data_IF_890201178216
#
_entry.id   IF_890201178216
#
_cell.length_a   1.000
_cell.length_b   1.000
_cell.length_c   1.000
_cell.angle_alpha   90.00
_cell.angle_beta   90.00
_cell.angle_gamma   90.00
#
_symmetry.space_group_name_H-M   'P 1'
#
loop_
_entity.id
_entity.type
_entity.pdbx_description
1 polymer ?
#
# COMPACT_ATOMS: atom_id res chain seq x y z
N UNK A 1 47.40 -20.07 -4.00
CA UNK A 1 46.45 -18.51 -4.45
C UNK A 1 45.24 -18.91 -4.11
N UNK A 2 44.76 -17.86 -2.72
CA UNK A 2 43.84 -17.84 -2.53
C UNK A 2 42.48 -16.69 -3.80
N UNK A 3 42.07 -17.74 -4.15
CA UNK A 3 40.48 -16.67 -4.95
C UNK A 3 40.02 -16.41 -3.96
N UNK A 4 40.09 -14.88 -4.37
CA UNK A 4 38.70 -14.17 -3.11
C UNK A 4 37.89 -14.27 -4.11
N UNK A 5 36.86 -14.81 -3.72
CA UNK A 5 35.25 -15.07 -4.14
C UNK A 5 34.93 -13.10 -3.86
N UNK A 6 34.71 -12.39 -4.96
CA UNK A 6 34.46 -11.50 -5.50
C UNK A 6 32.77 -11.60 -5.21
N UNK A 7 32.19 -11.59 -3.89
CA UNK A 7 31.21 -11.14 -3.08
C UNK A 7 31.24 -9.67 -3.48
N UNK A 8 30.74 -9.96 -4.79
CA UNK A 8 30.36 -8.18 -5.16
C UNK A 8 28.88 -8.74 -4.50
N UNK A 9 28.24 -7.62 -3.41
CA UNK A 9 26.95 -7.87 -3.23
C UNK A 9 25.62 -8.10 -4.25
N UNK A 10 25.30 -9.06 -4.51
CA UNK A 10 23.91 -9.55 -5.22
C UNK A 10 22.96 -8.43 -4.94
N UNK A 11 23.00 -7.30 -5.77
CA UNK A 11 21.94 -6.67 -5.61
C UNK A 11 20.78 -7.28 -5.70
N UNK A 12 19.80 -7.08 -4.97
CA UNK A 12 18.92 -8.14 -5.05
C UNK A 12 17.59 -7.76 -6.48
N UNK A 13 16.97 -8.58 -6.99
CA UNK A 13 16.50 -8.75 -8.00
C UNK A 13 14.64 -8.63 -7.61
N UNK A 14 14.62 -6.84 -8.21
CA UNK A 14 13.19 -5.97 -7.48
C UNK A 14 12.19 -6.53 -8.82
N UNK A 15 11.07 -6.99 -9.41
CA UNK A 15 10.39 -6.96 -10.29
C UNK A 15 9.26 -6.53 -9.74
N UNK A 16 8.25 -5.80 -11.22
CA UNK A 16 7.00 -5.10 -10.25
C UNK A 16 5.98 -5.78 -11.86
N UNK A 17 4.86 -5.94 -11.30
CA UNK A 17 4.33 -6.88 -12.19
C UNK A 17 2.47 -5.93 -12.10
N UNK A 18 2.29 -5.91 -13.08
CA UNK A 18 1.03 -4.62 -13.23
C UNK A 18 0.28 -5.91 -13.94
N UNK A 19 -0.84 -6.30 -12.84
CA UNK A 19 -2.02 -7.11 -13.23
C UNK A 19 -3.45 -6.70 -13.91
N UNK A 20 -3.53 -6.72 -15.33
CA UNK A 20 -5.00 -6.13 -15.41
C UNK A 20 -5.00 -4.44 -16.03
N UNK A 21 -5.91 -3.36 -16.30
CA UNK A 21 -5.82 -2.66 -16.77
C UNK A 21 -5.27 -1.43 -15.75
N UNK A 22 -5.87 -1.25 -14.59
CA UNK A 22 -5.17 -0.50 -13.37
C UNK A 22 -3.79 -0.66 -13.26
N UNK A 23 -3.28 -2.23 -13.43
CA UNK A 23 -1.79 -2.34 -12.83
C UNK A 23 -1.00 -1.98 -13.70
N UNK A 24 -1.27 -2.59 -15.08
CA UNK A 24 -0.66 -1.97 -16.35
C UNK A 24 -0.59 -0.29 -16.48
N UNK A 25 -1.48 0.42 -15.81
CA UNK A 25 -1.62 1.61 -16.13
C UNK A 25 -0.64 2.39 -15.07
N UNK A 26 -0.79 2.06 -13.28
CA UNK A 26 0.70 2.01 -12.89
C UNK A 26 1.92 2.00 -12.99
N UNK A 27 2.04 0.34 -13.66
CA UNK A 27 3.44 0.35 -14.05
C UNK A 27 3.80 0.90 -15.30
N UNK A 28 3.14 2.03 -16.24
CA UNK A 28 3.66 2.54 -17.10
C UNK A 28 3.59 4.16 -16.56
N UNK A 29 2.99 4.50 -15.40
CA UNK A 29 3.47 5.48 -14.79
C UNK A 29 4.65 5.47 -14.25
N UNK A 30 5.07 3.93 -13.67
CA UNK A 30 6.23 3.96 -12.29
C UNK A 30 7.16 4.49 -13.97
N UNK A 31 7.06 3.98 -15.11
CA UNK A 31 8.21 4.45 -16.26
C UNK A 31 8.11 5.35 -16.34
N UNK A 32 7.12 6.14 -16.80
CA UNK A 32 6.91 7.83 -17.17
C UNK A 32 7.78 8.41 -15.94
N UNK A 33 7.54 7.98 -14.51
CA UNK A 33 8.84 8.73 -13.74
C UNK A 33 10.17 8.30 -13.58
N UNK A 34 10.16 7.13 -14.75
CA UNK A 34 11.69 6.72 -14.77
C UNK A 34 12.09 5.73 -13.29
N UNK A 35 11.40 5.51 -12.56
CA UNK A 35 11.37 4.22 -11.26
C UNK A 35 12.70 3.27 -11.95
N UNK A 36 13.95 3.83 -11.29
CA UNK A 36 14.91 2.43 -11.28
C UNK A 36 14.86 1.38 -10.22
N UNK A 37 15.88 0.44 -10.92
CA UNK A 37 15.97 -0.54 -9.55
C UNK A 37 14.96 -1.55 -10.06
N UNK A 38 14.24 -1.75 -10.79
CA UNK A 38 13.32 -2.74 -10.81
C UNK A 38 12.88 -2.76 -12.27
N UNK A 39 12.51 -4.27 -12.55
CA UNK A 39 11.94 -5.27 -13.83
C UNK A 39 10.67 -4.66 -13.95
N UNK A 40 10.21 -4.15 -14.68
CA UNK A 40 8.56 -4.26 -15.22
C UNK A 40 7.93 -5.36 -16.20
N UNK A 41 6.82 -5.82 -15.47
CA UNK A 41 6.11 -6.86 -16.18
C UNK A 41 4.62 -6.66 -16.27
N UNK A 42 4.23 -6.55 -17.49
CA UNK A 42 2.54 -6.43 -17.79
C UNK A 42 2.25 -7.91 -17.95
N UNK A 43 0.97 -8.04 -17.38
CA UNK A 43 -0.24 -9.20 -17.16
C UNK A 43 -0.97 -8.40 -17.55
N UNK A 44 -1.68 -9.41 -18.54
CA UNK A 44 -3.12 -8.85 -19.23
C UNK A 44 -4.00 -9.81 -19.94
N UNK A 45 -5.53 -10.07 -19.81
CA UNK A 45 -5.97 -10.90 -20.77
C UNK A 45 -6.65 -9.81 -22.05
N UNK A 46 -6.66 -8.24 -21.78
CA UNK A 46 -6.72 -7.36 -23.04
C UNK A 46 -5.48 -7.22 -23.75
N UNK A 47 -5.61 -7.70 -24.99
CA UNK A 47 -4.18 -7.78 -25.90
C UNK A 47 -3.90 -5.72 -26.17
N UNK A 48 -5.12 -5.13 -26.56
CA UNK A 48 -5.28 -4.25 -27.09
C UNK A 48 -4.39 -2.77 -25.99
N UNK A 49 -4.88 -3.77 -24.28
CA UNK A 49 -4.45 -2.78 -23.33
C UNK A 49 -2.76 -2.90 -23.30
N UNK A 50 -2.25 -4.71 -23.32
CA UNK A 50 -1.18 -5.02 -23.46
C UNK A 50 -0.22 -4.19 -24.48
N UNK A 51 -0.56 -3.86 -25.32
CA UNK A 51 0.15 -3.36 -26.69
C UNK A 51 0.43 -2.24 -26.16
N UNK A 52 -0.47 -1.32 -25.27
CA UNK A 52 -0.17 0.07 -24.88
C UNK A 52 0.66 0.37 -24.11
N UNK A 53 1.30 -0.99 -22.93
CA UNK A 53 2.47 -1.29 -22.21
C UNK A 53 3.54 -0.89 -22.28
N UNK A 54 3.94 0.00 -21.46
CA UNK A 54 5.60 0.28 -21.81
C UNK A 54 6.58 -0.54 -21.23
N UNK A 55 6.22 -1.80 -20.46
CA UNK A 55 6.51 -2.56 -19.53
C UNK A 55 7.80 -3.56 -20.22
N UNK A 56 9.00 -3.45 -19.84
CA UNK A 56 10.05 -4.26 -20.63
C UNK A 56 9.47 -5.89 -21.35
N UNK A 57 8.88 -6.49 -20.21
CA UNK A 57 8.23 -7.96 -20.18
C UNK A 57 6.39 -7.69 -20.46
N UNK A 58 6.02 -8.71 -21.21
CA UNK A 58 4.65 -8.44 -21.64
C UNK A 58 3.52 -10.02 -21.44
N UNK A 59 3.07 -10.05 -20.66
CA UNK A 59 2.57 -11.78 -20.90
C UNK A 59 0.85 -11.26 -20.96
N UNK A 60 0.54 -12.07 -22.13
CA UNK A 60 -0.90 -11.81 -22.50
C UNK A 60 -1.53 -13.20 -21.91
N UNK A 61 -2.55 -13.41 -20.62
CA UNK A 61 -3.09 -14.75 -20.21
C UNK A 61 -4.22 -14.89 -20.79
N UNK A 62 -4.70 -16.26 -20.57
CA UNK A 62 -5.59 -16.70 -21.34
C UNK A 62 -6.36 -16.32 -22.46
N UNK A 63 -5.44 -16.63 -23.57
CA UNK A 63 -5.92 -16.11 -25.12
C UNK A 63 -6.52 -17.09 -25.57
N UNK A 64 -6.81 -18.59 -25.08
CA UNK A 64 -7.41 -19.46 -25.72
C UNK A 64 -9.37 -19.20 -24.69
N UNK A 65 -9.14 -18.47 -23.39
CA UNK A 65 -10.28 -18.42 -23.14
C UNK A 65 -11.10 -17.03 -23.47
N UNK A 66 -10.32 -15.87 -23.61
CA UNK A 66 -11.04 -15.00 -23.98
C UNK A 66 -11.00 -14.21 -25.15
N UNK A 67 -10.02 -14.66 -26.05
CA UNK A 67 -9.70 -14.60 -27.52
C UNK A 67 -9.06 -13.28 -27.08
N UNK A 68 -8.09 -12.80 -26.77
CA UNK A 68 -7.43 -11.09 -26.18
C UNK A 68 -8.66 -10.14 -25.85
N UNK A 69 -9.49 -10.31 -25.75
CA UNK A 69 -10.88 -9.24 -25.37
C UNK A 69 -10.98 -8.85 -23.95
N UNK A 70 -10.04 -9.82 -23.31
CA UNK A 70 -10.18 -9.26 -21.63
C UNK A 70 -11.64 -10.16 -20.52
N UNK A 71 -11.26 -10.32 -19.57
CA UNK A 71 -12.30 -10.87 -18.69
C UNK A 71 -13.69 -10.63 -18.75
N UNK A 72 -13.90 -9.49 -19.25
CA UNK A 72 -15.55 -8.61 -19.07
C UNK A 72 -16.04 -8.35 -17.50
N UNK A 73 -14.91 -8.11 -17.10
CA UNK A 73 -15.05 -7.95 -15.33
C UNK A 73 -15.72 -8.83 -14.49
N UNK A 74 -15.31 -10.40 -15.02
CA UNK A 74 -15.85 -11.32 -14.02
C UNK A 74 -14.10 -11.54 -13.54
N UNK A 75 -14.37 -11.79 -12.35
CA UNK A 75 -12.83 -12.63 -11.73
C UNK A 75 -12.25 -13.77 -11.54
N UNK A 76 -13.91 -14.65 -11.87
CA UNK A 76 -13.36 -15.99 -12.47
C UNK A 76 -12.48 -16.29 -13.51
N UNK A 77 -12.65 -15.70 -14.63
CA UNK A 77 -12.13 -15.73 -16.16
C UNK A 77 -10.76 -15.15 -15.65
N UNK A 78 -10.67 -14.00 -14.69
CA UNK A 78 -8.96 -13.33 -14.90
C UNK A 78 -8.51 -14.99 -13.82
N UNK A 79 -8.90 -15.43 -13.05
CA UNK A 79 -8.03 -16.51 -12.58
C UNK A 79 -7.65 -17.73 -13.25
N UNK A 80 -9.01 -18.28 -13.75
CA UNK A 80 -8.58 -18.84 -14.58
C UNK A 80 -7.40 -18.61 -16.03
N UNK A 81 -7.72 -18.02 -16.32
CA UNK A 81 -6.71 -17.02 -17.52
C UNK A 81 -4.49 -17.20 -17.03
N UNK A 82 -4.51 -16.70 -16.06
CA UNK A 82 -3.84 -16.89 -15.15
C UNK A 82 -3.12 -18.56 -14.71
N UNK A 83 -4.31 -19.32 -14.29
CA UNK A 83 -3.89 -20.82 -14.39
C UNK A 83 -3.16 -21.63 -15.42
N UNK A 84 -4.57 -21.21 -16.90
CA UNK A 84 -4.00 -21.22 -17.99
C UNK A 84 -2.25 -21.11 -18.42
N UNK A 85 -1.98 -19.70 -17.79
CA UNK A 85 -0.47 -19.10 -18.29
C UNK A 85 0.35 -19.36 -17.22
N UNK A 86 -0.09 -20.36 -16.16
CA UNK A 86 0.48 -20.48 -14.81
C UNK A 86 2.60 -20.65 -15.36
N UNK A 87 2.88 -21.73 -16.27
CA UNK A 87 4.44 -21.73 -16.50
C UNK A 87 5.24 -20.36 -17.12
N UNK A 88 4.27 -19.69 -18.11
CA UNK A 88 4.84 -18.37 -18.43
C UNK A 88 5.54 -17.48 -17.43
N UNK A 89 4.25 -17.35 -16.64
CA UNK A 89 4.23 -16.29 -14.98
C UNK A 89 5.50 -16.88 -14.57
N UNK A 90 5.07 -18.21 -14.34
CA UNK A 90 7.01 -18.90 -13.12
C UNK A 90 7.88 -18.30 -14.12
N UNK A 91 8.00 -18.91 -15.43
CA UNK A 91 9.40 -18.39 -15.99
C UNK A 91 9.75 -16.52 -16.18
N UNK A 92 8.63 -15.90 -16.48
CA UNK A 92 8.65 -14.51 -16.23
C UNK A 92 9.79 -13.74 -14.93
N UNK A 93 8.95 -15.01 -13.51
CA UNK A 93 9.66 -13.79 -12.28
C UNK A 93 10.23 -14.79 -11.62
N UNK A 94 11.28 -15.95 -12.27
CA UNK A 94 12.14 -16.93 -11.92
C UNK A 94 13.51 -16.11 -11.81
N UNK A 95 13.78 -15.87 -10.72
CA UNK A 95 15.17 -15.65 -10.45
C UNK A 95 15.02 -14.31 -9.62
N UNK A 96 13.82 -13.73 -9.58
CA UNK A 96 13.65 -12.52 -8.49
C UNK A 96 13.83 -12.85 -7.11
N UNK A 97 14.37 -11.80 -6.50
CA UNK A 97 14.32 -11.86 -5.28
C UNK A 97 13.10 -11.14 -4.57
N UNK A 98 12.39 -10.46 -5.17
CA UNK A 98 11.23 -9.48 -4.60
C UNK A 98 10.20 -8.98 -5.75
N UNK A 99 9.06 -9.59 -5.52
CA UNK A 99 8.26 -9.12 -6.26
C UNK A 99 6.98 -8.39 -5.96
N UNK A 100 6.61 -7.17 -6.66
CA UNK A 100 5.72 -6.20 -6.65
C UNK A 100 4.36 -6.58 -7.23
N UNK A 101 3.49 -6.95 -6.98
CA UNK A 101 2.48 -7.80 -7.69
C UNK A 101 1.32 -6.34 -7.33
N UNK A 102 1.19 -5.59 -8.35
CA UNK A 102 0.08 -4.06 -8.49
C UNK A 102 -1.02 -4.63 -9.15
N UNK A 103 -2.24 -4.14 -8.52
CA UNK A 103 -3.84 -4.52 -9.60
C UNK A 103 -5.01 -3.37 -9.08
N UNK A 104 -5.52 -2.87 -9.79
CA UNK A 104 -6.92 -2.38 -9.50
C UNK A 104 -8.13 -3.33 -9.15
N UNK A 105 -8.38 -3.66 -8.08
CA UNK A 105 -9.11 -4.48 -7.68
C UNK A 105 -10.82 -4.13 -7.96
N UNK A 106 -12.11 -4.94 -7.84
CA UNK A 106 -13.18 -4.69 -8.75
C UNK A 106 -13.79 -5.12 -10.25
N UNK A 107 -12.74 -5.31 -11.26
CA UNK A 107 -12.41 -5.39 -12.29
C UNK A 107 -12.60 -7.22 -12.37
N UNK A 108 -12.31 -7.44 -13.88
CA UNK A 108 -12.39 -8.72 -14.46
C UNK A 108 -10.62 -9.52 -13.75
N UNK A 109 -10.15 -9.42 -14.53
CA UNK A 109 -8.10 -9.35 -14.79
C UNK A 109 -7.52 -9.25 -13.65
N UNK A 110 -7.56 -8.00 -13.13
CA UNK A 110 -6.40 -8.09 -11.83
C UNK A 110 -7.28 -8.63 -10.63
N UNK A 111 -8.76 -8.61 -10.28
CA UNK A 111 -9.31 -9.11 -9.03
C UNK A 111 -8.89 -10.54 -9.25
N UNK A 112 -8.73 -11.23 -10.47
CA UNK A 112 -8.87 -12.88 -10.08
C UNK A 112 -7.28 -13.34 -10.31
N UNK A 113 -6.83 -12.25 -11.15
CA UNK A 113 -5.42 -13.16 -11.82
C UNK A 113 -4.19 -12.96 -11.07
N UNK A 114 -4.52 -11.18 -10.30
CA UNK A 114 -3.52 -11.24 -9.35
C UNK A 114 -3.05 -11.94 -7.84
N UNK A 115 -4.20 -12.79 -7.70
CA UNK A 115 -3.95 -13.85 -6.31
C UNK A 115 -3.11 -15.10 -6.99
N UNK A 116 -3.36 -15.49 -8.30
CA UNK A 116 -3.09 -16.46 -8.99
C UNK A 116 -1.46 -15.94 -9.09
N UNK A 117 -0.95 -15.09 -9.63
CA UNK A 117 0.37 -14.60 -9.88
C UNK A 117 1.07 -14.48 -8.62
N UNK A 118 0.03 -13.65 -7.90
CA UNK A 118 0.92 -14.09 -6.53
C UNK A 118 1.28 -15.24 -5.56
N UNK A 119 0.59 -16.11 -5.70
CA UNK A 119 0.49 -17.15 -5.34
C UNK A 119 1.94 -18.10 -5.87
N UNK A 120 1.80 -18.23 -7.44
CA UNK A 120 3.53 -18.68 -8.13
C UNK A 120 4.64 -18.29 -7.26
N UNK A 121 4.45 -16.77 -7.35
CA UNK A 121 5.89 -16.17 -6.56
C UNK A 121 6.25 -16.52 -5.31
N UNK A 122 4.88 -16.67 -4.29
CA UNK A 122 5.62 -16.92 -3.44
C UNK A 122 5.60 -18.69 -3.18
N UNK A 123 4.86 -19.42 -3.92
CA UNK A 123 5.56 -20.69 -3.90
C UNK A 123 7.09 -21.11 -4.06
N UNK A 124 7.12 -20.25 -5.42
CA UNK A 124 9.06 -20.28 -5.69
C UNK A 124 9.74 -19.77 -4.36
N UNK A 125 9.64 -19.15 -3.34
CA UNK A 125 9.94 -18.50 -2.01
C UNK A 125 10.55 -16.96 -2.59
N UNK A 126 9.82 -16.14 -3.36
CA UNK A 126 9.96 -14.91 -3.51
C UNK A 126 9.32 -14.35 -2.87
N UNK A 127 9.79 -13.33 -1.91
CA UNK A 127 9.09 -12.33 -0.84
C UNK A 127 8.13 -11.03 -2.24
N UNK A 128 6.80 -11.60 -1.90
CA UNK A 128 5.85 -11.03 -2.11
C UNK A 128 4.49 -10.16 -1.74
N UNK A 129 5.26 -8.86 -2.24
CA UNK A 129 4.05 -8.01 -1.92
C UNK A 129 3.26 -7.06 -2.80
N UNK A 130 1.87 -7.99 -2.46
CA UNK A 130 0.33 -7.33 -2.87
C UNK A 130 0.35 -5.74 -2.43
N UNK A 131 0.00 -4.49 -3.68
CA UNK A 131 0.11 -3.16 -3.54
C UNK A 131 -1.04 -3.19 -4.43
N UNK A 132 -2.61 -2.72 -4.18
CA UNK A 132 -3.67 -2.80 -4.83
C UNK A 132 -4.51 -1.94 -4.31
N UNK A 133 -5.25 -1.42 -5.03
CA UNK A 133 -6.16 -0.10 -5.20
C UNK A 133 -7.60 -0.80 -4.98
N UNK A 134 -8.90 -0.48 -3.99
CA UNK A 134 -10.04 -0.39 -3.88
C UNK A 134 -11.14 0.67 -4.81
N UNK A 135 -11.77 -0.05 -5.94
CA UNK A 135 -12.66 1.32 -6.45
C UNK A 135 -12.82 2.33 -5.69
N UNK A 136 -13.28 3.78 -6.31
CA UNK A 136 -14.12 4.37 -6.19
C UNK A 136 -15.45 4.23 -5.61
N UNK A 137 -15.96 4.53 -4.59
CA UNK A 137 -17.72 4.48 -4.50
C UNK A 137 -18.79 4.30 -5.14
N UNK A 138 -18.22 5.65 -6.30
CA UNK A 138 -19.30 6.33 -7.09
C UNK A 138 -19.25 5.13 -8.62
N UNK A 139 -18.14 4.11 -8.54
CA UNK A 139 -17.85 2.77 -9.06
C UNK A 139 -19.04 1.69 -9.23
N UNK A 140 -19.81 2.11 -8.12
CA UNK A 140 -20.59 0.82 -7.41
C UNK A 140 -20.60 -0.26 -7.00
N UNK A 141 -21.96 -0.35 -5.88
CA UNK A 141 -21.22 -1.58 -4.85
C UNK A 141 -21.11 -3.12 -5.30
N UNK A 142 -21.25 -3.28 -6.86
CA UNK A 142 -20.96 -4.56 -6.96
C UNK A 142 -19.50 -4.75 -7.31
N UNK A 143 -18.80 -3.84 -7.71
CA UNK A 143 -17.64 -3.00 -8.38
C UNK A 143 -16.88 -3.30 -6.82
N UNK A 144 -17.17 -2.75 -5.47
CA UNK A 144 -16.42 -3.24 -4.41
C UNK A 144 -16.54 -4.48 -3.69
N UNK A 145 -17.28 -4.70 -3.59
CA UNK A 145 -18.03 -6.55 -3.16
C UNK A 145 -16.75 -7.53 -4.18
N UNK A 146 -16.72 -7.78 -5.43
CA UNK A 146 -15.94 -7.99 -6.07
C UNK A 146 -14.18 -7.67 -5.70
N UNK A 147 -14.02 -6.09 -5.27
CA UNK A 147 -12.35 -6.32 -4.82
C UNK A 147 -12.20 -6.47 -3.63
N UNK A 148 -13.48 -6.55 -2.68
CA UNK A 148 -13.14 -6.99 -0.93
C UNK A 148 -12.65 -8.71 -1.11
N UNK A 149 -13.45 -9.17 -2.16
CA UNK A 149 -13.67 -10.72 -2.20
C UNK A 149 -12.14 -11.33 -2.58
N UNK A 150 -11.39 -10.35 -4.12
CA UNK A 150 -10.59 -10.33 -4.32
C UNK A 150 -9.08 -10.42 -3.82
N UNK A 151 -9.47 -8.73 -2.80
CA UNK A 151 -8.14 -8.85 -1.78
C UNK A 151 -8.42 -9.60 -0.47
N UNK A 152 -9.23 -10.35 -0.20
CA UNK A 152 -9.37 -11.37 0.69
C UNK A 152 -8.06 -12.50 0.46
N UNK A 153 -8.50 -12.96 -0.83
CA UNK A 153 -7.85 -14.35 -1.72
C UNK A 153 -6.12 -13.24 -2.03
N UNK A 154 -6.02 -12.34 -2.75
CA UNK A 154 -4.77 -12.12 -2.56
C UNK A 154 -4.01 -12.12 -1.07
N UNK A 155 -4.55 -11.66 0.08
CA UNK A 155 -3.92 -11.43 1.30
C UNK A 155 -3.38 -12.84 1.17
N UNK A 156 -3.86 -14.04 0.74
CA UNK A 156 -3.61 -15.49 1.54
C UNK A 156 -2.81 -15.93 0.54
N UNK A 157 -2.39 -14.88 -0.43
CA UNK A 157 -1.06 -15.35 -1.70
C UNK A 157 -0.11 -14.39 -1.90
N UNK A 158 -0.14 -13.73 -0.60
CA UNK A 158 1.07 -12.64 -0.54
C UNK A 158 1.89 -12.54 0.76
N UNK A 159 3.04 -11.94 0.86
CA UNK A 159 3.91 -11.77 2.48
C UNK A 159 2.52 -10.67 2.97
N UNK A 160 3.04 -9.79 2.61
CA UNK A 160 2.33 -8.22 3.15
C UNK A 160 1.18 -7.81 1.91
N UNK A 161 0.44 -7.62 2.33
CA UNK A 161 -0.80 -6.52 1.18
C UNK A 161 -0.74 -5.17 1.86
N UNK A 162 -0.16 -4.05 0.76
CA UNK A 162 -0.78 -2.85 0.79
C UNK A 162 -2.11 -2.53 0.28
N UNK A 163 -3.04 -2.37 1.04
CA UNK A 163 -4.32 -1.72 -0.18
C UNK A 163 -4.81 -0.21 0.11
N UNK A 164 -5.31 0.37 -1.24
CA UNK A 164 -5.45 2.22 -1.14
C UNK A 164 -6.44 1.79 -1.64
N UNK A 165 -7.49 2.87 -0.41
CA UNK A 165 -9.22 3.05 -0.46
C UNK A 165 -8.91 4.40 -1.67
N UNK A 166 -9.25 4.32 -2.95
CA UNK A 166 -9.58 5.05 -4.23
C UNK A 166 -10.71 6.46 -2.92
N UNK A 167 -11.35 5.74 -2.57
CA UNK A 167 -12.24 6.86 -1.70
C UNK A 167 -11.67 8.22 -1.07
N UNK A 168 -10.55 7.80 -0.36
CA UNK A 168 -9.58 8.56 0.42
C UNK A 168 -8.76 9.61 -0.41
N UNK A 169 -8.50 9.33 -1.69
CA UNK A 169 -7.84 10.56 -2.64
C UNK A 169 -9.13 11.17 -2.79
N UNK A 170 -10.55 11.12 -2.66
CA UNK A 170 -11.43 12.27 -3.21
C UNK A 170 -11.28 13.24 -1.71
N UNK A 171 -10.70 12.46 -0.20
CA UNK A 171 -10.57 13.71 0.61
C UNK A 171 -9.44 14.83 0.84
N UNK A 172 -8.45 14.07 -0.19
CA UNK A 172 -7.07 15.52 -0.29
C UNK A 172 -6.98 15.83 -1.60
N UNK A 173 -8.51 15.67 -2.67
CA UNK A 173 -8.93 16.26 -3.69
C UNK A 173 -9.87 17.11 -3.55
N UNK A 174 -10.06 17.76 -4.92
CA UNK A 174 -10.56 19.22 -4.77
C UNK A 174 -11.86 19.53 -5.58
N UNK A 175 -12.74 19.99 -5.08
CA UNK A 175 -13.99 19.45 -5.92
C UNK A 175 -14.02 19.95 -7.52
N UNK A 176 -12.97 20.66 -8.29
CA UNK A 176 -12.21 20.66 -9.35
C UNK A 176 -11.80 19.22 -10.28
N UNK A 177 -11.78 18.45 -9.37
CA UNK A 177 -10.47 17.00 -9.85
C UNK A 177 -11.76 16.63 -10.99
N UNK A 178 -10.92 15.83 -11.79
CA UNK A 178 -11.12 15.64 -13.16
C UNK A 178 -11.04 13.59 -12.83
N UNK A 179 -11.98 12.87 -13.52
CA UNK A 179 -11.82 11.71 -13.36
C UNK A 179 -10.66 11.07 -13.48
N UNK A 180 -10.39 11.91 -14.66
CA UNK A 180 -8.92 11.28 -14.88
C UNK A 180 -7.67 11.73 -14.07
N UNK A 181 -8.18 12.66 -13.08
CA UNK A 181 -6.94 12.74 -12.65
C UNK A 181 -6.71 12.13 -11.21
N UNK A 182 -8.57 11.88 -10.62
CA UNK A 182 -8.97 10.62 -9.43
C UNK A 182 -7.97 9.50 -9.88
N UNK A 183 -7.81 8.95 -11.40
CA UNK A 183 -7.25 7.46 -11.32
C UNK A 183 -5.38 7.77 -11.16
N UNK A 184 -5.16 9.00 -11.94
CA UNK A 184 -3.74 9.39 -12.55
C UNK A 184 -3.11 9.72 -10.30
N UNK A 185 -3.93 9.99 -9.75
CA UNK A 185 -3.59 10.06 -8.14
C UNK A 185 -3.80 8.59 -7.40
N UNK A 186 -4.43 7.61 -7.81
CA UNK A 186 -4.42 6.47 -7.36
C UNK A 186 -3.15 5.24 -8.19
N UNK A 187 -2.87 5.75 -9.41
CA UNK A 187 -1.74 5.55 -10.15
C UNK A 187 -0.62 5.98 -9.55
N UNK A 188 -0.40 7.39 -9.01
CA UNK A 188 0.83 7.94 -7.92
C UNK A 188 0.70 7.52 -6.79
N UNK A 189 0.06 7.09 -6.59
CA UNK A 189 0.14 6.15 -4.62
C UNK A 189 0.61 4.76 -4.83
N UNK A 190 0.38 4.21 -6.14
CA UNK A 190 0.67 2.39 -6.46
C UNK A 190 2.13 2.57 -6.70
N UNK A 191 2.82 4.16 -7.45
CA UNK A 191 3.90 4.47 -7.69
C UNK A 191 4.65 4.88 -6.50
N UNK A 192 4.43 5.44 -5.51
CA UNK A 192 5.21 5.87 -4.01
C UNK A 192 5.17 4.89 -3.07
N UNK A 193 3.95 3.54 -3.28
CA UNK A 193 4.53 2.01 -2.26
C UNK A 193 5.52 1.53 -2.81
N UNK A 194 5.54 1.46 -4.32
CA UNK A 194 6.47 0.88 -5.04
C UNK A 194 8.48 1.45 -4.83
N UNK A 195 7.95 2.78 -4.92
CA UNK A 195 9.22 3.73 -4.98
C UNK A 195 10.06 3.33 -3.60
N UNK A 196 9.11 3.42 -2.57
CA UNK A 196 9.13 3.67 -0.63
C UNK A 196 9.63 2.91 -0.93
N UNK A 197 9.51 1.45 -0.93
CA UNK A 197 10.73 0.17 -0.59
C UNK A 197 11.68 -0.05 -1.49
N UNK A 198 11.34 0.11 -2.48
CA UNK A 198 12.54 -0.11 -3.53
C UNK A 198 13.58 0.83 -3.90
N UNK A 199 13.36 1.90 -3.12
CA UNK A 199 14.78 2.72 -3.39
C UNK A 199 15.26 2.60 -1.89
N UNK A 200 14.86 2.09 -0.78
CA UNK A 200 15.94 1.74 -0.12
C UNK A 200 16.65 0.17 -0.05
N UNK A 201 16.36 -0.12 -1.31
CA UNK A 201 17.11 -1.50 -1.27
C UNK A 201 17.66 -1.20 -2.60
N UNK A 202 17.50 -0.35 -3.56
CA UNK A 202 18.34 -0.12 -4.17
C UNK A 202 20.09 1.07 -4.14
N UNK A 203 20.34 1.19 -2.90
CA UNK A 203 21.25 1.61 -2.53
C UNK A 203 22.18 3.09 -2.76
N UNK A 204 20.75 4.04 -3.49
CA UNK A 204 20.91 5.20 -3.45
C UNK A 204 20.89 6.05 -2.03
N UNK A 205 20.79 5.63 -0.84
CA UNK A 205 21.20 6.33 0.29
C UNK A 205 22.40 6.00 1.10
N UNK A 206 22.34 7.44 2.25
CA UNK A 206 23.10 7.59 3.23
C UNK A 206 23.13 6.38 4.08
N UNK A 207 21.86 5.88 4.24
CA UNK A 207 21.51 4.62 5.04
C UNK A 207 20.53 3.59 4.40
N UNK A 208 21.51 3.11 3.49
CA UNK A 208 20.93 1.72 3.20
C UNK A 208 20.47 0.86 4.06
N UNK A 209 19.55 -0.02 3.79
CA UNK A 209 18.68 -1.34 4.76
C UNK A 209 19.43 -2.24 3.66
N UNK A 210 19.72 -3.31 4.18
CA UNK A 210 19.96 -4.45 3.45
C UNK A 210 18.78 -5.13 3.67
N UNK A 211 18.33 -6.32 2.37
CA UNK A 211 17.35 -6.65 2.29
C UNK A 211 17.06 -7.51 2.74
N UNK A 212 17.47 -7.99 3.95
CA UNK A 212 16.91 -9.36 4.91
C UNK A 212 16.41 -8.81 6.14
N UNK A 213 16.39 -7.24 6.62
CA UNK A 213 15.87 -6.28 7.01
C UNK A 213 14.03 -5.72 6.38
N UNK A 214 14.29 -5.94 5.47
CA UNK A 214 12.89 -5.64 4.54
C UNK A 214 12.19 -7.00 4.43
N UNK A 215 12.63 -8.06 4.37
CA UNK A 215 11.92 -9.28 4.65
C UNK A 215 11.87 -9.52 6.01
N UNK A 216 12.57 -9.18 7.01
CA UNK A 216 12.16 -9.00 7.84
C UNK A 216 10.53 -8.70 8.70
N UNK A 217 10.45 -7.21 7.34
CA UNK A 217 9.19 -6.81 8.66
C UNK A 217 8.17 -6.73 7.48
N UNK A 218 8.24 -7.58 6.57
CA UNK A 218 7.45 -7.60 5.22
C UNK A 218 7.15 -9.05 5.04
N UNK A 219 7.94 -10.22 5.88
CA UNK A 219 7.24 -11.67 5.40
C UNK A 219 6.41 -11.88 6.80
N UNK A 220 5.35 -12.63 5.40
CA UNK A 220 4.20 -13.26 6.26
C UNK A 220 3.25 -12.04 7.58
N UNK A 221 2.98 -10.64 7.02
CA UNK A 221 3.04 -9.58 7.60
C UNK A 221 1.44 -9.25 7.95
N UNK A 222 0.95 -10.15 6.26
CA UNK A 222 -0.81 -9.58 6.02
C UNK A 222 -0.73 -8.33 5.53
N UNK A 223 -2.00 -7.64 6.25
CA UNK A 223 -1.94 -6.37 5.44
C UNK A 223 -0.94 -5.18 6.60
N UNK A 224 -0.83 -4.51 5.23
CA UNK A 224 0.07 -3.40 5.69
C UNK A 224 -0.78 -2.19 5.56
N UNK A 225 -0.54 -0.74 5.89
CA UNK A 225 -0.82 0.33 6.10
C UNK A 225 0.40 1.36 5.49
N UNK A 226 0.01 1.60 4.40
CA UNK A 226 1.20 3.19 3.58
C UNK A 226 0.57 4.81 3.98
N UNK A 227 1.17 4.94 4.50
CA UNK A 227 1.44 6.71 5.00
C UNK A 227 2.52 7.72 3.95
N UNK A 228 2.21 8.37 3.24
CA UNK A 228 3.10 9.61 2.31
C UNK A 228 2.80 10.88 2.63
N UNK A 229 3.89 11.69 3.66
CA UNK A 229 3.85 13.01 3.70
C UNK A 229 5.26 13.86 3.01
N UNK A 230 4.97 15.38 2.68
CA UNK A 230 5.54 15.80 1.93
C UNK A 230 6.10 17.18 2.53
N UNK A 231 6.73 17.64 2.64
CA UNK A 231 7.16 19.06 3.54
C UNK A 231 8.52 20.00 3.41
N UNK A 232 8.38 20.93 3.19
CA UNK A 232 9.63 22.19 3.02
C UNK A 232 9.99 23.05 3.86
N UNK A 233 11.18 23.46 3.94
CA UNK A 233 11.63 24.55 4.91
C UNK A 233 11.99 24.13 6.27
N UNK A 234 11.86 24.98 6.90
CA UNK A 234 13.06 24.63 8.09
C UNK A 234 12.73 23.61 9.26
N UNK A 235 11.12 23.13 9.25
CA UNK A 235 10.42 21.96 9.85
C UNK A 235 9.84 21.02 9.42
N UNK A 236 10.72 20.86 7.84
CA UNK A 236 10.17 19.53 6.59
C UNK A 236 10.04 18.29 7.52
N UNK A 237 11.12 18.12 7.80
CA UNK A 237 10.95 16.47 8.63
C UNK A 237 9.32 16.11 9.51
N UNK A 238 9.71 17.54 10.65
CA UNK A 238 8.19 17.13 11.29
C UNK A 238 7.20 16.83 10.34
N UNK A 239 7.30 18.28 9.72
CA UNK A 239 5.63 18.03 9.12
C UNK A 239 5.61 16.79 8.34
N UNK A 240 6.35 16.67 7.70
CA UNK A 240 6.23 15.53 6.68
C UNK A 240 6.17 14.39 7.24
N UNK A 241 6.34 13.74 8.77
CA UNK A 241 6.45 12.72 9.46
C UNK A 241 4.98 12.70 9.66
N UNK A 242 4.26 14.10 10.18
CA UNK A 242 3.05 13.59 11.10
C UNK A 242 2.53 14.04 9.97
N UNK A 243 2.41 14.39 8.59
CA UNK A 243 1.64 14.12 7.17
C UNK A 243 1.53 12.81 6.47
N UNK A 244 2.69 11.96 7.19
CA UNK A 244 2.60 10.42 6.98
C UNK A 244 2.06 9.84 7.83
N UNK A 245 1.81 10.00 9.24
CA UNK A 245 1.27 9.26 10.26
C UNK A 245 -0.14 9.04 10.05
N UNK A 246 -0.38 10.39 9.59
CA UNK A 246 -1.67 11.30 9.76
C UNK A 246 -2.68 10.98 8.38
N UNK A 247 -1.83 10.43 7.43
CA UNK A 247 -2.36 10.13 6.30
C UNK A 247 -3.79 9.47 5.96
N UNK A 248 -4.68 10.37 5.19
CA UNK A 248 -5.48 9.73 4.85
C UNK A 248 -5.71 8.37 4.14
N UNK A 249 -4.74 8.17 3.36
CA UNK A 249 -4.43 6.43 2.92
C UNK A 249 -3.76 5.35 3.92
N UNK A 250 -3.94 6.13 5.45
CA UNK A 250 -3.98 4.54 6.31
C UNK A 250 -5.52 4.45 7.00
N UNK A 251 -5.69 3.14 6.56
CA UNK A 251 -7.29 2.78 7.26
C UNK A 251 -6.98 2.61 8.57
N UNK A 252 -5.98 2.48 9.19
CA UNK A 252 -5.89 2.45 10.64
C UNK A 252 -4.71 3.36 11.01
N UNK A 253 -4.66 3.71 12.57
CA UNK A 253 -4.10 4.39 12.68
C UNK A 253 -2.75 3.58 13.08
N UNK A 254 -1.18 4.04 12.82
CA UNK A 254 -0.29 3.71 13.16
C UNK A 254 -0.18 2.80 14.48
N UNK A 255 -0.80 3.61 15.54
CA UNK A 255 -0.42 2.65 17.11
C UNK A 255 -0.79 1.33 16.74
N UNK A 256 -0.10 0.51 17.59
CA UNK A 256 0.00 -1.71 17.25
C UNK A 256 0.30 -1.61 16.03
N UNK A 257 1.07 -1.04 15.46
CA UNK A 257 1.88 -2.08 14.25
C UNK A 257 3.04 -1.96 14.56
N UNK A 258 3.72 -3.86 14.89
CA UNK A 258 4.51 -4.28 15.15
C UNK A 258 5.73 -4.05 14.52
N UNK A 259 5.80 -3.75 13.15
CA UNK A 259 6.60 -3.50 12.26
C UNK A 259 6.75 -1.85 11.43
N UNK A 260 7.55 -1.41 10.72
CA UNK A 260 7.22 0.08 10.82
C UNK A 260 8.53 0.08 9.51
N UNK A 261 8.69 -0.03 8.66
CA UNK A 261 9.59 0.82 7.81
C UNK A 261 9.44 1.87 7.37
N UNK A 262 10.56 3.37 7.71
CA UNK A 262 10.49 4.62 7.40
C UNK A 262 11.39 4.75 6.16
N UNK A 263 11.05 5.29 5.50
CA UNK A 263 12.00 5.79 4.11
C UNK A 263 11.92 7.44 4.03
N UNK A 264 12.54 8.03 4.14
CA UNK A 264 13.12 9.51 4.18
C UNK A 264 13.97 10.14 3.19
N UNK A 265 13.33 10.71 2.34
CA UNK A 265 13.94 10.77 0.56
C UNK A 265 14.30 12.59 0.87
N UNK A 266 15.05 13.39 0.45
CA UNK A 266 15.59 14.50 0.61
C UNK A 266 16.49 14.67 -0.35
N UNK A 267 17.21 16.39 -0.38
CA UNK A 267 17.86 16.55 -1.28
C UNK A 267 19.49 16.35 -0.25
N UNK A 268 20.45 16.79 -1.52
CA UNK A 268 21.55 15.87 -0.38
C UNK A 268 21.94 17.27 1.00
N UNK A 269 21.03 18.00 1.20
CA UNK A 269 21.48 19.25 2.60
C UNK A 269 20.60 18.19 3.37
N UNK A 270 19.81 17.03 3.13
CA UNK A 270 18.59 15.93 4.24
C UNK A 270 19.82 16.25 5.78
N UNK A 271 19.25 16.27 7.12
CA UNK A 271 20.63 16.68 7.99
C UNK A 271 20.18 15.42 8.92
N UNK A 272 21.02 14.95 9.90
CA UNK A 272 20.75 13.87 10.29
C UNK A 272 20.15 14.01 11.74
N UNK A 273 19.52 15.21 12.17
CA UNK A 273 18.35 15.90 13.08
C UNK A 273 17.16 15.79 12.35
N UNK A 274 17.18 16.12 11.51
CA UNK A 274 15.73 15.94 10.47
C UNK A 274 15.34 14.72 10.59
N UNK A 275 16.35 13.24 10.39
CA UNK A 275 15.98 12.33 9.98
C UNK A 275 15.63 11.82 11.76
N UNK A 276 16.42 11.42 12.86
CA UNK A 276 16.25 11.52 14.24
C UNK A 276 14.79 11.51 14.72
N UNK A 277 14.38 13.25 14.33
CA UNK A 277 13.00 13.58 14.81
C UNK A 277 12.02 12.85 14.31
N UNK A 278 12.20 12.18 12.83
CA UNK A 278 11.24 11.61 11.77
C UNK A 278 11.24 10.16 12.43
N UNK A 279 12.21 9.82 12.51
CA UNK A 279 12.18 8.41 13.59
C UNK A 279 11.45 8.40 14.97
N UNK A 280 12.18 9.12 15.86
CA UNK A 280 11.08 9.92 16.98
C UNK A 280 9.57 9.42 17.35
N UNK A 281 9.28 10.41 15.97
CA UNK A 281 7.58 10.59 15.73
C UNK A 281 7.55 9.56 15.23
N UNK A 282 7.31 8.49 14.67
CA UNK A 282 6.53 7.29 14.20
C UNK A 282 7.34 6.00 15.86
N UNK A 283 8.61 6.31 16.45
CA UNK A 283 8.58 5.35 17.69
C UNK A 283 7.59 5.33 18.71
N UNK A 284 7.38 6.81 18.52
CA UNK A 284 5.88 7.42 19.60
C UNK A 284 4.89 7.17 19.48
N UNK A 285 4.58 6.47 18.17
CA UNK A 285 3.30 6.34 17.30
C UNK A 285 2.85 5.09 17.11
N UNK A 286 3.99 4.36 17.31
CA UNK A 286 4.09 2.57 16.94
C UNK A 286 3.82 1.99 18.21
N UNK A 287 3.92 0.80 18.35
CA UNK A 287 3.71 0.00 19.19
C UNK A 287 5.52 -0.04 20.04
N UNK A 288 5.55 -0.04 21.56
CA UNK A 288 6.82 0.23 21.90
C UNK A 288 7.71 -0.81 21.73
N UNK A 289 6.90 -2.00 21.59
CA UNK A 289 8.31 -3.29 21.26
C UNK A 289 7.93 -3.32 19.88
N UNK A 290 7.56 -2.44 18.66
CA UNK A 290 7.52 -2.23 17.29
C UNK A 290 9.22 -2.43 16.44
N UNK A 291 9.25 -3.46 16.28
CA UNK A 291 10.54 -3.34 14.72
C UNK A 291 10.76 -2.15 14.08
N UNK A 292 11.74 -1.84 14.32
CA UNK A 292 11.42 -0.08 13.65
C UNK A 292 12.61 -0.34 12.56
N UNK A 293 12.60 -0.25 11.40
CA UNK A 293 13.27 0.31 10.23
C UNK A 293 13.73 1.38 9.68
N UNK A 294 14.79 1.84 9.52
CA UNK A 294 14.94 3.15 9.11
C UNK A 294 15.39 2.93 8.02
N UNK A 295 15.46 3.85 6.69
CA UNK A 295 16.55 4.21 5.84
C UNK A 295 16.27 5.76 4.94
N UNK A 296 17.48 6.25 4.22
CA UNK A 296 17.37 7.37 3.93
C UNK A 296 18.15 7.63 2.30
N UNK A 297 17.01 8.33 0.93
CA UNK A 297 17.42 8.13 -0.01
C UNK A 297 17.49 9.41 -0.11
N UNK A 298 19.19 9.98 -1.45
CA UNK A 298 18.90 10.81 -1.38
C UNK A 298 17.96 11.46 -3.03
N UNK A 299 17.90 12.00 -3.40
CA UNK A 299 17.37 12.43 -4.78
C UNK A 299 17.43 14.24 -4.65
N UNK A 300 18.40 14.63 -5.98
CA UNK A 300 18.78 15.59 -6.01
C UNK A 300 18.18 16.52 -6.67
N UNK A 301 17.14 16.10 -7.33
CA UNK A 301 15.75 16.69 -7.97
C UNK A 301 14.98 17.17 -6.63
N UNK A 302 14.96 16.83 -5.51
CA UNK A 302 14.07 17.22 -4.42
C UNK A 302 15.10 18.59 -3.59
N UNK A 303 14.86 20.16 -3.85
CA UNK A 303 15.75 20.44 -3.03
C UNK A 303 15.35 20.82 -1.67
N UNK A 304 14.29 21.47 -1.35
CA UNK A 304 14.43 22.12 0.43
C UNK A 304 13.47 21.29 0.33
N UNK A 305 12.32 20.27 -0.39
CA UNK A 305 11.55 19.20 0.11
C UNK A 305 12.09 17.61 0.97
N UNK A 306 11.36 17.42 1.54
CA UNK A 306 11.31 16.15 2.22
C UNK A 306 10.29 15.47 1.97
N UNK A 307 10.33 13.91 1.18
CA UNK A 307 9.37 13.00 1.13
C UNK A 307 9.40 12.06 2.40
N UNK A 308 8.20 11.95 3.02
CA UNK A 308 8.18 10.28 4.18
C UNK A 308 7.74 9.31 3.92
N UNK A 309 7.62 8.18 3.54
CA UNK A 309 6.99 7.22 3.60
C UNK A 309 6.82 6.21 4.39
N UNK A 310 6.34 5.82 5.60
CA UNK A 310 5.92 5.30 6.43
C UNK A 310 4.93 4.18 5.95
N UNK A 311 5.61 2.81 6.44
CA UNK A 311 4.43 1.35 5.91
C UNK A 311 4.65 0.78 6.56
N UNK A 312 3.50 0.88 7.40
CA UNK A 312 3.39 -0.31 8.70
C UNK A 312 2.65 -1.28 8.72
N UNK A 313 3.22 -2.62 9.29
CA UNK A 313 2.67 -4.25 9.08
C UNK A 313 2.88 -4.83 10.55
N UNK A 314 1.89 -6.01 10.29
CA UNK A 314 1.75 -6.41 11.65
C UNK A 314 0.60 -6.21 12.70
N UNK A 315 -0.28 -5.67 12.03
CA UNK A 315 -1.29 -5.57 12.66
C UNK A 315 -2.60 -6.45 13.34
N UNK A 316 -2.25 -7.53 12.72
CA UNK A 316 -3.26 -8.99 13.46
C UNK A 316 -2.61 -9.12 14.86
N UNK A 317 -3.27 -8.65 15.26
CA UNK A 317 -3.27 -9.21 17.28
C UNK A 317 -3.95 -7.72 17.67
N UNK A 318 -4.01 -6.94 17.36
CA UNK A 318 -4.71 -5.56 17.93
C UNK A 318 -6.68 -6.01 17.32
N UNK A 319 -7.12 -5.87 18.62
CA UNK A 319 -8.97 -5.93 18.17
C UNK A 319 -9.19 -4.19 17.78
N UNK A 320 -8.89 -3.61 16.65
CA UNK A 320 -8.83 -2.39 15.98
C UNK A 320 -10.03 -1.35 17.26
N UNK A 321 -9.34 -0.62 17.83
CA UNK A 321 -10.50 0.45 18.02
C UNK A 321 -10.76 1.69 16.93
N UNK A 322 -11.93 1.50 16.21
CA UNK A 322 -12.72 2.49 15.03
C UNK A 322 -11.93 4.08 15.64
N UNK A 323 -11.44 4.40 14.24
CA UNK A 323 -10.76 6.32 14.50
C UNK A 323 -11.78 7.14 14.52
N UNK A 324 -12.79 6.85 15.31
CA UNK A 324 -14.55 7.35 15.82
C UNK A 324 -14.10 7.63 17.43
N UNK A 325 -13.09 7.52 18.13
CA UNK A 325 -13.41 7.69 19.66
C UNK A 325 -12.44 8.45 20.05
N UNK A 326 -11.83 9.12 18.94
CA UNK A 326 -10.75 10.19 20.08
C UNK A 326 -10.95 11.71 20.00
N UNK A 327 -12.55 12.01 19.61
CA UNK A 327 -13.05 13.13 19.72
C UNK A 327 -13.48 12.98 21.35
N UNK A 328 -13.45 12.08 22.31
CA UNK A 328 -14.29 11.88 23.30
C UNK A 328 -13.22 12.38 24.46
N UNK A 329 -11.93 11.78 23.95
CA UNK A 329 -10.81 12.25 24.91
C UNK A 329 -10.16 13.19 25.16
N UNK A 330 -10.18 14.39 23.85
CA UNK A 330 -9.75 15.75 23.87
C UNK A 330 -10.70 16.75 24.48
N UNK A 331 -12.07 16.17 24.57
CA UNK A 331 -13.07 17.34 25.11
C UNK A 331 -13.31 16.96 26.27
N UNK A 332 -13.23 15.83 27.41
CA UNK A 332 -13.62 15.03 28.18
C UNK A 332 -13.17 16.27 29.76
N UNK A 333 -13.41 17.35 29.78
CA UNK A 333 -13.17 17.83 31.36
C UNK A 333 -14.72 18.19 31.91
N UNK A 334 -14.55 17.19 32.76
CA UNK A 334 -15.89 17.32 34.07
C UNK A 334 -17.50 17.66 33.77
N UNK A 335 -18.17 16.61 33.99
CA UNK A 335 -18.99 16.47 34.95
C UNK A 335 -19.47 15.14 35.22
N UNK A 336 -19.50 15.22 36.39
CA UNK A 336 -20.30 14.08 36.75
C UNK A 336 -21.25 13.66 36.77
N UNK A 337 -22.06 12.42 36.11
CA UNK A 337 -23.68 12.07 35.88
C UNK A 337 -24.14 10.66 36.77
N UNK A 338 -24.35 10.97 38.02
CA UNK A 338 -25.29 9.80 38.40
C UNK A 338 -26.29 9.39 37.21
N UNK A 339 -26.87 8.07 37.52
CA UNK A 339 -27.32 7.09 37.00
C UNK A 339 -29.18 7.62 37.36
N UNK A 340 -29.61 8.39 36.57
CA UNK A 340 -30.91 8.13 36.24
C UNK A 340 -32.21 7.69 34.66
N UNK A 341 -32.43 6.85 34.42
CA UNK A 341 -33.52 5.99 33.17
C UNK A 341 -34.14 6.92 33.70
N UNK A 342 -34.93 7.18 32.51
CA UNK A 342 -36.18 7.89 32.73
C UNK A 342 -36.96 7.75 30.75
N UNK A 343 -37.58 6.57 31.08
CA UNK A 343 -38.83 6.32 30.05
C UNK A 343 -40.13 6.05 31.09
N UNK A 344 -41.12 7.28 30.11
CA UNK A 344 -42.32 6.83 30.85
C UNK A 344 -43.67 7.06 31.76
N UNK A 345 -44.56 7.74 31.49
CA UNK A 345 -45.61 8.14 32.18
C UNK A 345 -45.75 8.28 33.60
N UNK A 346 -45.87 9.45 33.43
CA UNK A 346 -46.75 10.31 34.72
C UNK A 346 -48.55 9.92 34.93
N UNK A 347 -48.76 9.19 36.27
CA UNK A 347 -49.64 9.45 36.98
C UNK A 347 -49.24 9.94 38.55
N UNK A 348 -50.02 11.05 38.72
CA UNK A 348 -49.77 11.34 40.03
C UNK A 348 -51.18 11.71 40.43
N UNK A 349 -51.77 10.52 41.29
CA UNK A 349 -52.52 11.10 42.44
C UNK A 349 -52.59 12.28 43.25
N UNK A 350 -53.90 13.25 43.12
CA UNK A 350 -53.74 14.48 43.91
C UNK A 350 -54.37 13.34 45.45
N UNK A 351 -53.64 13.91 46.53
CA UNK A 351 -53.64 13.71 47.51
C UNK A 351 -54.92 13.86 48.46
N UNK A 352 -55.81 13.18 49.38
CA UNK A 352 -57.26 13.66 50.07
C UNK A 352 -57.35 15.29 50.52
N UNK A 353 -56.28 15.89 51.02
CA UNK A 353 -56.03 16.95 51.83
C UNK A 353 -56.01 18.45 51.02
N UNK A 354 -56.26 17.94 49.57
CA UNK A 354 -56.51 19.15 48.48
C UNK A 354 -57.57 18.78 47.83
N UNK A 355 -58.42 17.76 48.52
CA UNK A 355 -60.37 18.19 48.17
C UNK A 355 -61.19 18.87 49.20
#
# INVERSE_FOLDING_TARGET
>A
MFEFDNDGARVAQIKVIGVGGGGNNAVNRMIDYGLKGVDFLAINTDKQALARSQATQKIQIGEKLTKGLGAGANPEVGQKAAEESNEEIAQAISGCDMVFVTAGMGGGTGTGAAPAVAAIAREMGILTVGIVTKPFAFEGKQRMKRAEEGIAALKDAVDSLVTIPNDRLLQVSNQHTTLTDAFKMADDVLRQGVQGISDLISGQGYINLDFADVVTIMKNTGIAHMGVGRASGEKRADEAVKAAIQSPLLETSIDGARGVLINVTGGTDLGIFEINSAAEFVAEAADPNANIIFGSTIDESLKDEVIITVIATGFEGVKGKPMGQLKDVLFGGGSSSQKSSDAASTDVEIPEWMK
#
